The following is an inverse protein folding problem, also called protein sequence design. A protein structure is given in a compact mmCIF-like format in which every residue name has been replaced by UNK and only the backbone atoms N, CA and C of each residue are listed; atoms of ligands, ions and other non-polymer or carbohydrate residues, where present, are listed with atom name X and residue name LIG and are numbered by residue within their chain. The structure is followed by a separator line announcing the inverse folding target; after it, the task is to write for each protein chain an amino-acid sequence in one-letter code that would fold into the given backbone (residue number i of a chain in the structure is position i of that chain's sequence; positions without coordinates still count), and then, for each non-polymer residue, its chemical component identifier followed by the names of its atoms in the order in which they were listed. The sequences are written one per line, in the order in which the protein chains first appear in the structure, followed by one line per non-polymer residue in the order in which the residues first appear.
data_IF_058398527887
#
_entry.id   IF_058398527887
#
_cell.length_a   1.000
_cell.length_b   1.000
_cell.length_c   1.000
_cell.angle_alpha   90.00
_cell.angle_beta   90.00
_cell.angle_gamma   90.00
#
_symmetry.space_group_name_H-M   'P 1'
#
loop_
_entity.id
_entity.type
_entity.pdbx_description
1 polymer ?
#
# COMPACT_ATOMS: atom_id res chain seq x y z
N UNK A 1 27.25 0.80 -29.25
CA UNK A 1 26.85 1.43 -28.18
C UNK A 1 27.49 0.38 -27.11
N UNK A 2 28.56 0.32 -26.44
CA UNK A 2 29.55 -0.58 -25.45
C UNK A 2 29.41 -0.87 -24.18
N UNK A 3 29.19 -1.64 -23.92
CA UNK A 3 28.05 -2.60 -22.39
C UNK A 3 29.53 -2.02 -21.50
N UNK A 4 28.50 -1.48 -20.26
CA UNK A 4 30.33 -1.14 -18.96
C UNK A 4 29.72 -2.17 -18.29
N UNK A 5 30.62 -3.37 -17.74
CA UNK A 5 30.29 -4.06 -17.06
C UNK A 5 29.92 -3.55 -15.43
N UNK A 6 30.72 -2.00 -15.31
CA UNK A 6 30.19 -1.51 -13.35
C UNK A 6 28.81 -0.95 -13.30
N UNK A 7 28.30 -0.85 -14.25
CA UNK A 7 26.72 -0.46 -13.43
C UNK A 7 25.51 -1.52 -13.19
N UNK A 8 26.18 -2.73 -13.50
CA UNK A 8 25.44 -4.09 -12.96
C UNK A 8 25.82 -4.22 -11.69
N UNK A 9 27.19 -4.15 -11.36
CA UNK A 9 27.75 -4.08 -10.01
C UNK A 9 27.05 -3.26 -9.02
N UNK A 10 26.65 -1.79 -9.32
CA UNK A 10 26.31 -0.81 -8.58
C UNK A 10 24.89 -1.41 -8.35
N UNK A 11 24.10 -1.67 -8.96
CA UNK A 11 22.73 -2.33 -8.65
C UNK A 11 22.73 -3.10 -7.99
N UNK A 12 23.26 -4.29 -8.27
CA UNK A 12 23.54 -5.29 -6.67
C UNK A 12 24.32 -4.50 -5.49
N UNK A 13 24.72 -3.70 -5.77
CA UNK A 13 25.27 -3.55 -4.70
C UNK A 13 24.56 -2.78 -3.49
N UNK A 14 23.75 -1.77 -4.67
CA UNK A 14 22.50 -0.62 -4.12
C UNK A 14 21.23 -1.90 -3.10
N UNK A 15 21.21 -2.83 -3.80
CA UNK A 15 20.37 -3.85 -3.47
C UNK A 15 20.91 -4.41 -2.35
N UNK A 16 21.88 -5.10 -2.12
CA UNK A 16 22.98 -5.61 -1.00
C UNK A 16 22.70 -4.76 0.15
N UNK A 17 23.18 -3.34 0.02
CA UNK A 17 23.07 -2.34 1.42
C UNK A 17 21.61 -2.21 1.64
N UNK A 18 20.75 -1.93 1.04
CA UNK A 18 19.26 -2.27 1.26
C UNK A 18 18.74 -3.13 2.27
N UNK A 19 19.35 -4.37 1.82
CA UNK A 19 19.34 -5.57 2.88
C UNK A 19 19.64 -5.80 3.57
N UNK A 20 21.25 -5.25 3.68
CA UNK A 20 21.95 -5.09 4.90
C UNK A 20 21.81 -4.08 6.06
N UNK A 21 21.00 -3.24 5.70
CA UNK A 21 20.32 -1.98 6.32
C UNK A 21 19.58 -2.16 6.96
N UNK A 22 18.35 -3.23 6.58
CA UNK A 22 17.37 -3.21 7.00
C UNK A 22 17.61 -4.37 8.28
N UNK A 23 18.44 -5.62 7.81
CA UNK A 23 18.96 -6.31 8.53
C UNK A 23 19.91 -5.97 9.74
N UNK A 24 20.59 -4.44 9.68
CA UNK A 24 21.29 -4.14 11.00
C UNK A 24 20.34 -3.43 11.89
N UNK A 25 19.30 -2.93 10.91
CA UNK A 25 18.08 -2.11 11.74
C UNK A 25 17.40 -3.51 12.99
N UNK A 26 17.18 -4.32 12.06
CA UNK A 26 15.87 -5.68 13.13
C UNK A 26 17.41 -6.73 13.84
N UNK A 27 18.78 -6.23 13.70
CA UNK A 27 19.47 -6.64 14.47
C UNK A 27 19.84 -6.10 15.94
N UNK A 28 19.81 -4.85 16.38
CA UNK A 28 19.96 -3.87 17.01
C UNK A 28 18.76 -3.95 17.92
N UNK A 29 17.68 -4.54 17.41
CA UNK A 29 16.04 -4.55 17.73
C UNK A 29 16.06 -6.10 18.30
N UNK A 30 16.67 -6.85 17.46
CA UNK A 30 16.35 -8.31 18.31
C UNK A 30 17.05 -8.57 19.25
N UNK A 31 18.86 -8.35 19.69
CA UNK A 31 19.25 -8.33 20.70
C UNK A 31 18.74 -7.34 22.12
N UNK A 32 17.73 -6.66 21.89
CA UNK A 32 16.98 -6.19 23.00
C UNK A 32 16.21 -6.60 23.77
N UNK A 33 15.78 -7.82 23.27
CA UNK A 33 14.47 -8.55 23.44
C UNK A 33 14.74 -10.32 24.09
N UNK A 34 16.31 -10.39 24.39
CA UNK A 34 16.42 -11.38 24.93
C UNK A 34 17.18 -11.61 26.50
N UNK A 35 16.60 -10.43 26.97
CA UNK A 35 16.28 -10.76 28.82
C UNK A 35 14.95 -11.88 29.17
N UNK A 36 15.83 -12.73 29.42
CA UNK A 36 14.75 -13.48 30.12
C UNK A 36 14.56 -13.30 31.19
N UNK A 37 13.52 -13.41 31.87
CA UNK A 37 13.00 -13.90 33.18
C UNK A 37 13.06 -14.87 33.69
N UNK A 38 13.23 -16.15 34.53
CA UNK A 38 12.93 -16.90 35.02
C UNK A 38 11.97 -16.83 36.52
N UNK A 39 10.58 -17.82 36.59
CA UNK A 39 9.86 -17.77 37.24
C UNK A 39 9.06 -18.76 37.29
N UNK A 40 8.84 -20.11 37.58
CA UNK A 40 7.83 -21.07 37.24
C UNK A 40 7.05 -20.92 37.91
N UNK A 41 5.47 -20.75 37.88
CA UNK A 41 4.72 -20.70 38.93
C UNK A 41 3.17 -20.90 37.94
N UNK A 42 3.19 -22.35 38.65
CA UNK A 42 2.00 -23.11 37.60
C UNK A 42 0.57 -22.05 38.06
N UNK A 43 -0.37 -21.81 37.80
CA UNK A 43 -1.45 -21.67 37.56
C UNK A 43 -3.05 -22.00 37.32
N UNK A 44 -3.69 -23.12 38.07
CA UNK A 44 -4.81 -23.79 37.90
C UNK A 44 -5.71 -23.10 36.32
N UNK A 45 -6.10 -24.05 35.69
CA UNK A 45 -7.25 -23.68 34.32
C UNK A 45 -8.27 -22.95 35.38
N UNK A 46 -8.51 -21.86 35.25
CA UNK A 46 -9.95 -21.59 35.60
C UNK A 46 -10.83 -21.14 34.18
N UNK A 47 -11.55 -22.14 33.96
CA UNK A 47 -12.80 -21.66 32.86
C UNK A 47 -13.25 -20.47 32.79
N UNK A 48 -12.76 -19.76 31.12
CA UNK A 48 -12.94 -18.97 30.97
C UNK A 48 -14.49 -18.10 30.51
N UNK A 49 -14.70 -17.47 30.96
CA UNK A 49 -16.50 -16.78 30.41
C UNK A 49 -16.60 -16.55 28.92
N UNK A 50 -17.79 -17.10 28.38
CA UNK A 50 -18.13 -17.11 26.65
C UNK A 50 -18.06 -15.84 26.56
N UNK A 51 -17.31 -14.85 25.78
CA UNK A 51 -17.32 -13.76 25.63
C UNK A 51 -18.55 -13.06 25.03
N UNK A 52 -19.00 -12.18 25.87
CA UNK A 52 -20.66 -11.41 25.51
C UNK A 52 -20.49 -10.87 23.96
N UNK A 53 -21.18 -10.97 23.14
CA UNK A 53 -21.10 -10.72 21.67
C UNK A 53 -21.68 -8.98 22.15
N UNK A 54 -20.85 -7.49 21.62
CA UNK A 54 -21.02 -6.91 21.72
C UNK A 54 -22.40 -5.89 21.31
N UNK A 55 -22.69 -5.03 21.75
CA UNK A 55 -24.24 -4.63 21.42
C UNK A 55 -24.17 -4.50 20.09
N UNK A 56 -25.21 -4.35 19.42
CA UNK A 56 -25.39 -3.94 18.13
C UNK A 56 -26.20 -2.40 18.31
N UNK A 57 -25.51 -1.24 18.45
CA UNK A 57 -25.86 0.02 18.46
C UNK A 57 -24.62 0.82 17.55
N UNK A 58 -24.72 0.96 16.39
CA UNK A 58 -24.11 1.81 15.26
C UNK A 58 -22.70 0.91 14.54
N UNK A 59 -23.74 0.23 13.65
CA UNK A 59 -22.43 -0.61 12.93
C UNK A 59 -21.58 0.48 12.16
N UNK A 60 -20.56 0.23 12.68
CA UNK A 60 -19.08 1.10 11.68
C UNK A 60 -19.36 0.77 10.25
N UNK A 61 -19.55 1.55 9.59
CA UNK A 61 -19.44 1.20 8.36
C UNK A 61 -17.93 1.76 7.65
N UNK A 62 -17.85 0.86 6.40
CA UNK A 62 -16.55 0.94 5.66
C UNK A 62 -16.80 2.89 5.71
N UNK A 63 -15.13 3.15 5.65
CA UNK A 63 -15.03 4.70 5.45
C UNK A 63 -15.42 5.47 4.23
N UNK A 64 -15.87 6.68 4.10
CA UNK A 64 -15.87 7.17 2.82
C UNK A 64 -14.40 7.33 2.45
N UNK A 65 -13.85 8.21 3.29
CA UNK A 65 -12.44 8.39 3.34
C UNK A 65 -11.34 7.88 4.02
N UNK A 66 -10.65 7.50 3.70
CA UNK A 66 -9.98 6.66 4.83
C UNK A 66 -8.69 7.60 4.93
N UNK A 67 -8.29 7.62 5.77
CA UNK A 67 -7.15 8.65 6.67
C UNK A 67 -6.58 7.19 7.38
N UNK A 68 -5.38 6.65 6.69
CA UNK A 68 -4.95 5.51 7.68
C UNK A 68 -3.61 5.19 7.84
N UNK A 69 -2.85 4.49 8.98
CA UNK A 69 -1.75 3.79 9.41
C UNK A 69 -1.15 2.54 9.18
N UNK A 70 -0.27 2.10 8.55
CA UNK A 70 -0.35 0.94 8.97
C UNK A 70 0.92 0.27 10.64
N UNK A 71 0.15 -0.62 10.96
CA UNK A 71 1.00 -1.63 12.08
C UNK A 71 1.35 -3.12 12.01
N UNK A 72 2.63 -3.13 12.05
CA UNK A 72 2.94 -4.82 12.23
C UNK A 72 2.31 -5.20 12.84
N UNK A 73 2.07 -6.76 12.61
CA UNK A 73 2.11 -7.94 13.95
C UNK A 73 1.90 -7.21 15.74
N UNK A 74 3.30 -6.94 15.91
CA UNK A 74 3.89 -7.00 17.30
C UNK A 74 3.24 -5.98 17.99
N UNK A 75 3.59 -4.64 17.02
CA UNK A 75 2.27 -3.16 17.84
C UNK A 75 0.79 -3.67 17.82
N UNK A 76 0.18 -4.48 16.37
CA UNK A 76 -1.45 -5.00 16.62
C UNK A 76 -1.78 -5.65 17.54
N UNK A 77 -0.77 -6.94 18.20
CA UNK A 77 -0.90 -7.77 18.91
C UNK A 77 -0.54 -7.45 20.38
N UNK A 78 0.25 -6.20 20.66
CA UNK A 78 0.65 -5.61 22.16
C UNK A 78 -1.01 -4.66 22.32
N UNK A 79 -1.52 -5.07 23.34
CA UNK A 79 -2.67 -4.04 23.98
C UNK A 79 -2.27 -2.13 23.98
N UNK A 80 -1.43 -2.35 25.14
CA UNK A 80 -0.76 -1.14 25.67
C UNK A 80 -0.34 -0.33 24.11
N UNK A 81 0.45 -1.16 23.41
CA UNK A 81 0.79 -0.36 22.21
C UNK A 81 0.07 0.11 21.21
N UNK A 82 -1.51 -0.71 20.91
CA UNK A 82 -2.31 -0.44 19.94
C UNK A 82 -3.21 0.46 20.65
N UNK A 83 -3.28 0.92 21.96
CA UNK A 83 -4.37 1.72 22.68
C UNK A 83 -3.50 3.20 22.35
N UNK A 84 -2.27 3.17 22.42
CA UNK A 84 -1.47 4.52 22.14
C UNK A 84 -1.65 4.50 20.81
N UNK A 85 -1.83 4.07 19.55
CA UNK A 85 -2.04 4.19 18.58
C UNK A 85 -3.63 4.42 18.06
N UNK A 86 -4.39 3.93 18.75
CA UNK A 86 -5.47 4.09 18.92
C UNK A 86 -6.18 5.95 19.25
N UNK A 87 -5.37 5.84 20.07
CA UNK A 87 -5.75 7.33 20.78
C UNK A 87 -5.28 8.25 20.46
N UNK A 88 -3.97 8.53 19.46
CA UNK A 88 -3.20 9.39 18.50
C UNK A 88 -4.57 9.11 17.08
N UNK A 89 -4.40 8.28 16.90
CA UNK A 89 -5.09 7.49 15.87
C UNK A 89 -6.78 8.92 15.50
N UNK A 90 -7.11 8.47 17.09
CA UNK A 90 -8.31 9.70 17.36
C UNK A 90 -8.27 10.99 17.36
N UNK A 91 -7.15 11.61 18.23
CA UNK A 91 -6.43 12.66 18.34
C UNK A 91 -6.57 13.79 17.26
N UNK A 92 -5.42 12.89 15.83
CA UNK A 92 -5.60 13.46 14.89
C UNK A 92 -6.33 13.36 13.61
N UNK A 93 -7.91 12.52 13.74
CA UNK A 93 -8.87 12.32 12.78
C UNK A 93 -8.40 11.37 11.91
N UNK A 94 -7.56 9.97 12.34
CA UNK A 94 -7.00 8.92 11.74
C UNK A 94 -8.01 8.04 12.03
N UNK A 95 -9.00 7.33 10.57
CA UNK A 95 -10.20 6.89 11.19
C UNK A 95 -10.07 4.86 10.56
N UNK A 96 -8.47 4.71 10.80
CA UNK A 96 -8.63 2.84 9.49
C UNK A 96 -6.84 2.76 10.01
N UNK A 97 -6.70 1.48 10.84
CA UNK A 97 -5.89 1.39 11.15
C UNK A 97 -5.47 -0.17 10.35
N UNK A 98 -4.35 -0.60 9.27
CA UNK A 98 -3.91 -1.84 8.45
C UNK A 98 -3.24 -2.74 9.83
N UNK A 99 -3.82 -3.52 10.17
CA UNK A 99 -2.85 -4.50 11.19
C UNK A 99 -2.42 -5.97 10.31
N UNK A 100 -1.02 -5.76 10.42
CA UNK A 100 -0.93 -7.06 10.04
C UNK A 100 -1.10 -8.71 10.88
N UNK A 101 -1.50 -9.16 9.71
CA UNK A 101 -1.79 -10.62 10.48
C UNK A 101 -0.62 -11.66 10.27
N UNK A 102 0.46 -11.26 9.81
CA UNK A 102 1.56 -12.17 9.83
C UNK A 102 3.07 -11.22 10.27
N UNK A 103 3.80 -12.09 10.99
CA UNK A 103 5.01 -11.11 11.05
C UNK A 103 6.13 -11.02 10.02
N UNK A 104 6.39 -9.53 10.28
CA UNK A 104 7.48 -9.15 8.93
C UNK A 104 8.67 -9.89 8.69
N UNK A 105 8.90 -10.70 8.98
CA UNK A 105 9.91 -11.36 8.95
C UNK A 105 10.46 -13.01 7.74
N UNK A 106 9.19 -13.46 8.54
CA UNK A 106 8.90 -14.65 7.82
C UNK A 106 7.49 -15.03 7.37
N UNK A 107 6.41 -14.07 7.24
CA UNK A 107 5.39 -14.02 7.18
C UNK A 107 4.39 -14.97 7.92
N UNK A 108 5.20 -15.60 8.84
CA UNK A 108 3.98 -16.65 9.37
C UNK A 108 2.82 -15.90 10.27
N UNK A 109 1.77 -16.60 10.51
CA UNK A 109 0.43 -16.07 10.77
C UNK A 109 1.14 -15.72 12.53
N UNK A 110 0.80 -14.25 12.89
CA UNK A 110 0.59 -14.05 14.28
C UNK A 110 -0.36 -13.52 14.86
N UNK A 111 -0.98 -13.60 16.09
CA UNK A 111 -2.19 -13.79 17.29
C UNK A 111 -2.15 -12.20 17.51
N UNK A 112 -3.44 -11.95 16.99
CA UNK A 112 -3.99 -10.46 17.51
C UNK A 112 -5.35 -11.13 18.34
N UNK A 113 -5.09 -10.57 19.52
CA UNK A 113 -6.56 -10.68 20.23
C UNK A 113 -7.46 -10.20 19.95
N UNK A 114 -9.11 -10.68 19.89
CA UNK A 114 -10.07 -10.05 19.60
C UNK A 114 -10.51 -8.36 20.47
N UNK A 115 -9.53 -8.73 21.66
CA UNK A 115 -10.01 -7.21 22.10
C UNK A 115 -9.53 -6.50 21.48
N UNK A 116 -8.67 -6.46 20.76
CA UNK A 116 -7.49 -5.09 20.35
C UNK A 116 -8.46 -4.81 19.24
N UNK A 117 -9.06 -6.06 18.21
CA UNK A 117 -9.78 -5.59 17.56
C UNK A 117 -11.37 -5.03 17.80
N UNK A 118 -11.53 -4.81 18.91
CA UNK A 118 -12.92 -4.33 19.73
C UNK A 118 -12.31 -3.39 19.88
N UNK A 119 -11.53 -2.74 20.63
CA UNK A 119 -10.49 -1.69 20.66
C UNK A 119 -10.86 -0.78 19.93
N UNK A 120 -10.14 -1.10 18.53
CA UNK A 120 -10.59 0.06 16.76
C UNK A 120 -11.77 0.11 16.85
N UNK A 121 -12.67 -0.88 17.14
CA UNK A 121 -14.49 -0.65 16.33
C UNK A 121 -15.18 0.01 17.37
N UNK A 122 -14.47 -0.23 18.88
CA UNK A 122 -15.46 1.30 20.20
C UNK A 122 -15.08 2.12 20.07
N UNK A 123 -14.02 2.35 19.35
CA UNK A 123 -13.18 4.14 19.20
C UNK A 123 -13.35 4.60 17.81
N UNK A 124 -14.35 3.93 16.85
CA UNK A 124 -14.75 4.65 15.37
C UNK A 124 -13.60 4.17 14.55
N UNK A 125 -12.82 3.24 15.05
CA UNK A 125 -11.82 2.94 13.87
C UNK A 125 -12.19 1.74 12.84
N UNK A 126 -11.77 1.60 11.77
CA UNK A 126 -11.54 0.80 10.71
C UNK A 126 -10.43 -0.51 10.96
N UNK A 127 -11.14 -1.37 11.21
CA UNK A 127 -9.75 -2.32 11.26
C UNK A 127 -9.67 -3.01 10.15
N UNK A 128 -8.57 -3.00 9.64
CA UNK A 128 -7.97 -3.91 8.17
C UNK A 128 -7.36 -4.75 8.66
N UNK A 129 -7.29 -5.72 8.50
CA UNK A 129 -6.43 -7.51 7.90
C UNK A 129 -5.29 -7.03 7.21
N UNK A 130 -4.23 -7.08 7.18
CA UNK A 130 -2.86 -6.87 5.57
C UNK A 130 -2.79 -8.24 6.01
N UNK A 131 -2.84 -9.14 4.73
CA UNK A 131 -2.18 -10.40 4.49
C UNK A 131 -1.57 -10.50 3.17
N UNK A 132 -0.31 -10.72 3.39
CA UNK A 132 0.78 -11.33 2.44
C UNK A 132 0.43 -12.58 1.68
N UNK A 133 0.24 -12.53 1.03
CA UNK A 133 -0.31 -13.70 -0.33
C UNK A 133 1.04 -14.03 -0.97
N UNK A 134 1.57 -13.81 -1.72
CA UNK A 134 3.70 -14.48 -2.00
C UNK A 134 4.59 -13.56 -1.51
N UNK A 135 5.07 -13.62 -0.79
CA UNK A 135 6.22 -13.36 0.12
C UNK A 135 7.21 -12.93 -1.21
N UNK A 136 7.57 -11.27 -1.65
CA UNK A 136 8.93 -10.97 -2.49
C UNK A 136 8.14 -11.48 -3.48
N UNK A 137 6.45 -11.66 -4.31
CA UNK A 137 5.65 -12.40 -5.06
C UNK A 137 6.22 -13.63 -5.26
N UNK A 138 5.49 -14.24 -6.06
CA UNK A 138 5.20 -15.74 -6.66
C UNK A 138 6.14 -16.30 -7.36
N UNK A 139 6.98 -17.17 -6.72
CA UNK A 139 8.26 -17.96 -7.49
C UNK A 139 7.94 -19.13 -7.91
N UNK A 140 6.61 -19.55 -7.84
CA UNK A 140 6.20 -21.02 -8.42
C UNK A 140 4.70 -21.16 -9.19
N UNK A 141 4.78 -21.73 -10.50
CA UNK A 141 3.24 -21.79 -11.17
C UNK A 141 3.08 -23.24 -11.87
N UNK A 142 2.12 -23.56 -11.55
CA UNK A 142 1.19 -23.50 -10.90
C UNK A 142 1.27 -23.04 -9.68
N UNK A 143 0.35 -22.20 -8.88
CA UNK A 143 -0.15 -22.31 -7.50
C UNK A 143 -0.06 -23.17 -6.99
N UNK A 144 0.76 -23.61 -5.65
CA UNK A 144 0.11 -24.67 -4.80
C UNK A 144 -1.22 -23.99 -4.07
N UNK A 145 -1.99 -24.75 -4.36
CA UNK A 145 -3.26 -25.14 -3.57
C UNK A 145 -3.49 -25.08 -2.33
N UNK A 146 -2.62 -25.71 -1.63
CA UNK A 146 -2.16 -25.54 0.06
C UNK A 146 -2.06 -24.01 0.38
N UNK A 147 -0.90 -23.17 -0.35
CA UNK A 147 -0.67 -22.13 -0.38
C UNK A 147 -2.42 -20.99 -0.13
N UNK A 148 -3.03 -21.40 -1.54
CA UNK A 148 -3.97 -20.43 -1.05
C UNK A 148 -4.92 -20.53 -0.21
N UNK A 149 -5.39 -21.89 0.10
CA UNK A 149 -6.34 -22.46 1.68
C UNK A 149 -5.72 -21.53 2.19
N UNK A 150 -4.21 -21.52 2.84
CA UNK A 150 -3.87 -20.92 4.27
C UNK A 150 -4.21 -19.26 4.11
N UNK A 151 -3.49 -18.91 3.22
CA UNK A 151 -3.96 -16.82 2.75
C UNK A 151 -5.56 -17.31 3.22
N UNK A 152 -6.16 -17.84 3.15
CA UNK A 152 -8.00 -17.90 2.84
C UNK A 152 -8.23 -18.00 4.47
N UNK A 153 -7.87 -19.43 5.19
CA UNK A 153 -7.71 -19.36 6.02
C UNK A 153 -7.43 -18.35 7.37
N UNK A 154 -6.35 -17.64 7.05
CA UNK A 154 -5.77 -16.58 7.70
C UNK A 154 -7.12 -15.49 7.92
N UNK A 155 -7.49 -15.14 6.40
CA UNK A 155 -8.37 -14.45 6.39
C UNK A 155 -9.38 -14.71 7.26
N UNK A 156 -10.18 -16.25 7.05
CA UNK A 156 -11.34 -16.08 7.98
C UNK A 156 -10.93 -15.71 9.34
N UNK A 157 -10.02 -16.61 9.75
CA UNK A 157 -9.39 -16.06 11.35
C UNK A 157 -9.31 -14.45 11.63
N UNK A 158 -9.05 -13.69 10.61
CA UNK A 158 -9.45 -12.29 10.80
C UNK A 158 -10.12 -12.10 10.77
N UNK A 159 -11.59 -12.74 10.47
CA UNK A 159 -12.77 -12.11 10.02
C UNK A 159 -13.61 -12.81 11.32
N UNK A 160 -13.26 -13.76 11.92
CA UNK A 160 -13.66 -14.19 12.92
C UNK A 160 -12.99 -13.78 14.25
N UNK A 161 -12.05 -13.04 14.36
CA UNK A 161 -11.73 -11.56 15.27
C UNK A 161 -12.41 -10.11 15.29
N UNK A 162 -13.26 -9.79 13.91
CA UNK A 162 -14.30 -8.94 14.09
C UNK A 162 -13.48 -7.72 13.46
N UNK A 163 -12.19 -8.14 12.17
CA UNK A 163 -11.88 -7.54 11.07
C UNK A 163 -13.38 -7.05 10.24
N UNK A 164 -13.02 -5.97 9.86
CA UNK A 164 -13.96 -5.53 8.57
C UNK A 164 -13.52 -5.30 7.60
N UNK A 165 -12.33 -5.76 6.99
CA UNK A 165 -11.61 -5.49 5.91
C UNK A 165 -10.52 -6.51 5.67
N UNK A 166 -9.80 -7.34 4.62
CA UNK A 166 -9.37 -7.92 4.32
C UNK A 166 -8.53 -7.51 3.17
N UNK A 167 -7.58 -7.21 3.36
CA UNK A 167 -6.16 -6.58 2.70
C UNK A 167 -5.19 -7.45 2.08
N UNK A 168 -4.99 -7.71 0.56
CA UNK A 168 -4.17 -8.37 0.07
C UNK A 168 -3.20 -8.05 -0.38
N UNK A 169 -2.14 -8.61 0.15
CA UNK A 169 -0.79 -7.38 -0.35
C UNK A 169 0.13 -8.72 -0.77
N UNK A 170 1.29 -8.31 -1.68
CA UNK A 170 2.11 -9.02 -2.36
C UNK A 170 0.90 -10.30 -3.02
N UNK A 171 0.40 -9.77 -3.61
CA UNK A 171 -0.61 -10.41 -4.49
C UNK A 171 -0.22 -10.51 -6.31
N UNK A 172 1.06 -10.98 -6.68
CA UNK A 172 1.65 -10.58 -7.50
C UNK A 172 2.46 -11.54 -8.32
N UNK A 173 3.32 -11.87 -9.55
CA UNK A 173 4.39 -12.10 -9.84
C UNK A 173 5.44 -11.69 -9.35
N UNK A 174 6.68 -12.00 -9.01
CA UNK A 174 7.88 -11.47 -9.18
C UNK A 174 8.61 -11.07 -9.90
N UNK A 175 9.46 -9.99 -10.26
CA UNK A 175 9.88 -9.20 -11.08
C UNK A 175 11.15 -9.86 -11.48
N UNK A 176 11.55 -10.38 -11.57
CA UNK A 176 12.92 -11.34 -11.47
C UNK A 176 12.69 -12.37 -12.80
N UNK A 177 11.84 -12.62 -13.14
CA UNK A 177 11.55 -12.65 -14.67
C UNK A 177 11.73 -14.50 -14.60
N UNK A 178 11.76 -15.19 -13.42
CA UNK A 178 11.59 -16.58 -13.16
C UNK A 178 10.94 -17.52 -13.93
N UNK A 179 9.50 -16.90 -13.62
CA UNK A 179 8.16 -17.21 -14.47
C UNK A 179 7.94 -16.24 -15.60
N UNK A 180 9.00 -16.43 -16.68
CA UNK A 180 9.13 -15.98 -18.04
C UNK A 180 8.43 -16.44 -18.71
N UNK A 181 8.13 -17.42 -18.75
CA UNK A 181 7.37 -18.91 -19.49
C UNK A 181 6.05 -18.28 -19.22
N UNK A 182 5.38 -17.98 -17.76
CA UNK A 182 3.58 -17.93 -17.36
C UNK A 182 3.48 -16.18 -18.60
N UNK A 183 2.36 -16.60 -19.58
CA UNK A 183 2.38 -15.11 -20.60
C UNK A 183 1.30 -14.54 -19.76
N UNK A 184 1.37 -13.30 -19.69
CA UNK A 184 0.83 -12.03 -19.00
C UNK A 184 -0.56 -12.08 -18.80
N UNK A 185 -1.31 -12.36 -19.79
CA UNK A 185 -2.79 -12.87 -19.23
C UNK A 185 -3.29 -14.33 -19.08
N UNK A 186 -2.21 -14.56 -18.91
CA UNK A 186 -2.14 -15.78 -17.22
C UNK A 186 -2.01 -15.21 -16.01
N UNK A 187 -1.07 -14.43 -15.93
CA UNK A 187 -0.30 -13.67 -14.80
C UNK A 187 -1.70 -13.15 -14.33
N UNK A 188 -2.12 -12.08 -15.30
CA UNK A 188 -3.99 -11.45 -14.99
C UNK A 188 -5.07 -12.45 -14.67
N UNK A 189 -5.11 -13.08 -15.01
CA UNK A 189 -6.23 -14.66 -14.46
C UNK A 189 -5.96 -14.95 -13.35
N UNK A 190 -4.70 -15.01 -12.97
CA UNK A 190 -4.22 -16.17 -11.80
C UNK A 190 -4.53 -14.88 -10.64
N UNK A 191 -3.90 -13.41 -11.00
CA UNK A 191 -3.95 -12.58 -9.61
C UNK A 191 -5.36 -12.18 -9.63
N UNK A 192 -6.30 -11.98 -10.68
CA UNK A 192 -7.69 -11.68 -10.57
C UNK A 192 -8.29 -12.36 -10.11
N UNK A 193 -8.15 -13.68 -10.55
CA UNK A 193 -8.81 -14.84 -10.04
C UNK A 193 -8.90 -15.46 -8.30
N UNK A 194 -7.60 -15.00 -8.00
CA UNK A 194 -7.37 -15.07 -6.45
C UNK A 194 -8.52 -14.27 -6.02
N UNK A 195 -8.35 -13.02 -6.11
CA UNK A 195 -9.39 -11.85 -5.62
C UNK A 195 -10.47 -12.20 -5.83
N UNK A 196 -10.89 -12.35 -7.12
CA UNK A 196 -12.08 -12.65 -6.95
C UNK A 196 -12.72 -13.64 -5.97
N UNK A 197 -12.32 -14.40 -6.47
CA UNK A 197 -12.85 -15.96 -5.36
C UNK A 197 -12.59 -15.32 -3.95
N UNK A 198 -11.86 -14.82 -3.21
CA UNK A 198 -11.58 -14.27 -2.21
C UNK A 198 -12.86 -13.65 -1.54
N UNK A 199 -13.21 -12.09 -2.47
CA UNK A 199 -14.18 -11.35 -2.59
C UNK A 199 -15.45 -12.32 -2.61
N UNK A 200 -15.92 -13.37 -3.27
CA UNK A 200 -17.17 -13.84 -3.46
C UNK A 200 -17.94 -14.86 -1.73
N UNK A 201 -16.13 -15.24 -1.39
CA UNK A 201 -16.22 -15.72 0.04
C UNK A 201 -16.56 -14.53 1.02
N UNK A 202 -15.93 -13.59 1.42
CA UNK A 202 -16.17 -12.60 2.05
C UNK A 202 -17.16 -11.62 2.21
N UNK A 203 -17.23 -11.03 0.86
CA UNK A 203 -18.46 -10.37 0.66
C UNK A 203 -19.74 -10.66 1.34
N UNK A 204 -20.26 -12.19 0.86
CA UNK A 204 -21.05 -12.74 2.01
C UNK A 204 -21.57 -12.48 3.53
N UNK A 205 -20.25 -12.18 3.60
CA UNK A 205 -20.16 -12.21 5.45
C UNK A 205 -20.57 -10.32 5.82
N UNK A 206 -20.68 -9.43 4.72
CA UNK A 206 -20.09 -8.49 4.76
C UNK A 206 -18.79 -7.22 5.11
N UNK A 207 -17.67 -8.38 4.46
CA UNK A 207 -16.44 -8.16 4.68
C UNK A 207 -16.17 -7.90 3.30
N UNK A 208 -15.26 -6.02 3.67
CA UNK A 208 -14.87 -5.53 2.66
C UNK A 208 -13.52 -6.22 2.19
N UNK A 209 -13.01 -6.20 0.87
CA UNK A 209 -11.84 -7.03 0.23
C UNK A 209 -11.04 -6.15 -0.68
N UNK A 210 -9.91 -6.11 -0.74
CA UNK A 210 -8.81 -4.93 -1.11
C UNK A 210 -7.40 -5.54 -1.13
N UNK A 211 -7.16 -4.75 -1.83
CA UNK A 211 -5.81 -5.08 -3.07
C UNK A 211 -4.76 -3.92 -2.70
N UNK A 212 -3.50 -4.69 -2.24
CA UNK A 212 -1.92 -3.74 -2.80
C UNK A 212 -1.74 -4.07 -4.18
N UNK A 213 -1.49 -2.91 -4.73
CA UNK A 213 -0.49 -2.73 -6.23
C UNK A 213 0.22 -2.08 -6.14
N UNK A 214 1.39 -2.28 -6.80
CA UNK A 214 2.40 -1.02 -7.34
C UNK A 214 2.16 -0.16 -7.70
N UNK A 215 2.91 1.13 -7.27
CA UNK A 215 2.48 2.59 -6.94
C UNK A 215 2.31 2.40 -9.12
N UNK A 216 3.52 1.98 -9.54
CA UNK A 216 3.44 2.12 -10.90
C UNK A 216 2.23 1.85 -12.07
N UNK A 217 1.32 0.23 -11.57
CA UNK A 217 0.65 0.17 -12.03
C UNK A 217 -0.85 0.65 -11.95
N UNK A 218 -0.56 1.98 -11.39
CA UNK A 218 -1.70 3.22 -11.33
C UNK A 218 -1.16 3.90 -12.71
N UNK A 219 -0.25 4.19 -13.32
CA UNK A 219 0.20 4.77 -14.37
C UNK A 219 0.52 3.46 -15.45
N UNK A 220 0.79 2.75 -15.58
CA UNK A 220 0.76 1.68 -16.42
C UNK A 220 -0.10 0.92 -16.72
N UNK A 221 -0.54 0.32 -18.04
CA UNK A 221 -1.61 -0.51 -17.93
C UNK A 221 -0.91 -1.70 -18.22
N UNK A 222 0.45 -2.03 -18.56
CA UNK A 222 0.42 -3.55 -18.93
C UNK A 222 1.81 -3.84 -17.58
N UNK A 223 1.61 -4.64 -16.64
CA UNK A 223 2.69 -4.60 -15.49
C UNK A 223 3.32 -6.00 -15.88
N UNK A 224 4.00 -6.48 -15.69
CA UNK A 224 4.60 -8.24 -15.65
C UNK A 224 4.30 -8.88 -14.43
N UNK A 225 4.34 -7.98 -13.71
CA UNK A 225 3.79 -8.46 -12.46
C UNK A 225 2.62 -9.26 -12.16
N UNK A 226 1.46 -8.94 -13.04
CA UNK A 226 0.35 -9.45 -13.03
C UNK A 226 -0.83 -8.79 -12.75
N UNK A 227 -0.40 -7.51 -12.39
CA UNK A 227 -1.37 -6.34 -11.44
C UNK A 227 -1.38 -5.80 -12.93
N UNK A 228 -3.04 -5.31 -12.90
CA UNK A 228 -3.55 -4.26 -14.11
C UNK A 228 -4.86 -3.57 -13.25
N UNK A 229 -5.17 -2.51 -13.04
CA UNK A 229 -6.13 -1.97 -12.60
C UNK A 229 -7.61 -2.25 -13.29
N UNK A 230 -7.88 -2.80 -14.47
CA UNK A 230 -9.07 -2.75 -15.09
C UNK A 230 -9.21 -3.87 -14.35
N UNK A 231 -8.64 -5.33 -14.52
CA UNK A 231 -9.07 -6.33 -14.18
C UNK A 231 -9.33 -6.43 -11.98
N UNK A 232 -8.76 -5.66 -11.63
CA UNK A 232 -8.80 -5.47 -10.37
C UNK A 232 -10.17 -5.04 -9.88
N UNK A 233 -10.45 -3.95 -11.08
CA UNK A 233 -11.47 -3.35 -10.64
C UNK A 233 -12.69 -3.89 -10.38
N UNK A 234 -12.95 -4.74 -10.87
CA UNK A 234 -14.11 -5.91 -10.40
C UNK A 234 -13.96 -7.02 -9.82
N UNK A 235 -12.71 -7.07 -8.92
CA UNK A 235 -12.10 -8.50 -8.32
C UNK A 235 -12.16 -8.21 -6.88
N UNK A 236 -12.13 -6.55 -6.17
CA UNK A 236 -12.24 -5.85 -4.82
C UNK A 236 -12.52 -5.07 -4.71
N UNK A 237 -12.89 -4.37 -3.32
CA UNK A 237 -14.38 -3.00 -3.12
C UNK A 237 -13.13 -1.84 -2.92
N UNK A 238 -12.08 -2.23 -2.47
CA UNK A 238 -11.00 -1.13 -2.65
C UNK A 238 -9.75 -1.34 -3.11
N UNK A 239 -9.17 -0.65 -3.85
CA UNK A 239 -7.41 -0.56 -4.43
C UNK A 239 -6.47 0.02 -4.13
N UNK A 240 -5.34 -0.60 -3.59
CA UNK A 240 -4.21 0.80 -2.49
C UNK A 240 -2.93 0.60 -3.50
N UNK A 241 -2.97 1.28 -4.72
CA UNK A 241 -1.54 1.92 -5.20
C UNK A 241 -0.69 2.27 -3.88
N UNK A 242 0.35 1.46 -4.02
CA UNK A 242 1.34 1.58 -2.90
C UNK A 242 2.71 3.02 -3.92
N UNK A 243 2.05 4.29 -3.63
CA UNK A 243 2.67 5.67 -4.76
C UNK A 243 4.08 6.11 -3.91
N UNK A 244 4.82 5.45 -3.60
CA UNK A 244 6.05 6.41 -2.54
C UNK A 244 6.50 6.62 -3.82
N UNK A 245 6.78 8.03 -3.66
CA UNK A 245 7.92 8.98 -4.63
C UNK A 245 8.99 8.40 -4.78
N UNK A 246 9.35 7.77 -3.19
CA UNK A 246 11.28 7.43 -3.93
C UNK A 246 11.26 5.90 -4.78
N UNK A 247 10.33 5.35 -4.79
CA UNK A 247 10.47 4.16 -5.87
C UNK A 247 10.23 4.63 -7.43
N UNK A 248 10.07 5.73 -7.51
CA UNK A 248 9.72 6.40 -9.13
C UNK A 248 10.97 6.70 -10.00
N UNK A 249 11.76 5.79 -9.60
CA UNK A 249 13.16 6.14 -9.95
C UNK A 249 13.85 6.27 -11.31
N UNK A 250 12.70 6.08 -12.06
CA UNK A 250 12.92 6.52 -14.00
C UNK A 250 12.55 8.03 -13.90
N UNK A 251 11.84 8.82 -13.03
CA UNK A 251 11.95 10.27 -12.98
C UNK A 251 12.22 11.29 -11.91
N UNK A 252 13.52 11.07 -11.95
CA UNK A 252 14.07 12.64 -10.72
C UNK A 252 12.82 13.22 -10.27
N UNK A 253 11.97 13.68 -11.27
CA UNK A 253 11.11 14.83 -11.58
C UNK A 253 9.87 14.43 -9.88
N UNK A 254 9.50 13.18 -10.07
CA UNK A 254 8.83 12.50 -9.36
C UNK A 254 9.44 12.44 -8.20
N UNK A 255 10.64 11.72 -7.94
CA UNK A 255 10.90 11.83 -6.54
C UNK A 255 11.16 13.21 -5.88
N UNK A 256 11.20 14.12 -6.35
CA UNK A 256 11.40 15.24 -6.00
C UNK A 256 10.23 16.20 -5.85
N UNK A 257 9.37 16.02 -6.43
CA UNK A 257 7.69 16.11 -6.22
C UNK A 257 6.83 15.49 -5.42
N UNK A 258 6.23 15.01 -4.49
CA UNK A 258 6.26 14.41 -3.70
C UNK A 258 4.37 14.50 -4.14
N UNK A 259 3.81 15.90 -4.24
CA UNK A 259 2.63 16.20 -4.85
C UNK A 259 2.32 15.68 -6.21
N UNK A 260 2.89 16.10 -6.89
CA UNK A 260 2.88 15.76 -8.17
C UNK A 260 2.76 14.35 -8.15
N UNK A 261 3.43 13.39 -7.96
CA UNK A 261 4.07 11.93 -7.75
C UNK A 261 2.24 11.61 -7.39
N UNK A 262 1.74 11.73 -6.41
CA UNK A 262 0.52 11.30 -5.63
C UNK A 262 -0.86 11.52 -6.47
N UNK A 263 -0.63 13.31 -6.81
CA UNK A 263 -1.79 13.47 -7.62
C UNK A 263 -1.70 13.04 -9.19
N UNK A 264 -0.58 12.88 -9.76
CA UNK A 264 -0.76 12.14 -11.06
C UNK A 264 -1.12 10.69 -11.19
N UNK A 265 -0.59 9.93 -9.66
CA UNK A 265 -0.77 8.95 -10.29
C UNK A 265 -2.05 8.46 -9.52
N UNK A 266 -2.50 9.51 -8.88
CA UNK A 266 -4.02 9.16 -7.94
C UNK A 266 -5.39 10.03 -9.61
N UNK A 267 -5.16 10.88 -10.04
CA UNK A 267 -6.10 10.80 -11.40
C UNK A 267 -6.00 10.05 -12.33
N UNK A 268 -4.94 9.39 -12.58
CA UNK A 268 -4.37 8.62 -13.80
C UNK A 268 -5.37 7.36 -13.45
N UNK A 269 -5.10 6.74 -12.12
CA UNK A 269 -5.85 5.61 -11.62
C UNK A 269 -7.49 5.87 -11.28
N UNK A 270 -7.51 7.24 -10.30
CA UNK A 270 -9.01 6.92 -10.49
C UNK A 270 -9.93 6.79 -11.94
N UNK A 271 -9.57 7.66 -13.51
CA UNK A 271 -10.25 7.94 -14.42
C UNK A 271 -9.79 6.19 -15.30
N UNK A 272 -9.24 5.66 -14.37
CA UNK A 272 -9.24 4.01 -14.98
C UNK A 272 -9.97 2.94 -14.20
N UNK A 273 -10.83 3.57 -12.70
CA UNK A 273 -11.67 2.42 -12.18
C UNK A 273 -13.00 2.99 -12.15
N UNK A 274 -14.04 2.00 -12.44
CA UNK A 274 -15.75 2.37 -12.45
C UNK A 274 -15.90 1.74 -10.57
N UNK A 275 -15.50 0.80 -10.07
CA UNK A 275 -16.27 0.34 -9.21
C UNK A 275 -15.40 0.44 -7.47
N UNK A 276 -14.75 -0.37 -8.03
CA UNK A 276 -13.45 -0.11 -6.95
C UNK A 276 -13.27 1.71 -6.13
N UNK A 277 -13.47 1.37 -4.84
CA UNK A 277 -12.84 2.55 -4.84
C UNK A 277 -11.49 2.89 -4.43
N UNK A 278 -10.48 3.59 -5.15
CA UNK A 278 -8.70 4.36 -4.90
C UNK A 278 -8.65 4.95 -3.73
N UNK A 279 -7.86 3.95 -2.90
CA UNK A 279 -7.28 4.66 -1.83
C UNK A 279 -5.42 4.61 -2.00
N UNK A 280 -4.83 5.47 -2.06
CA UNK A 280 -3.64 5.84 -1.81
C UNK A 280 -2.44 5.28 -0.76
N UNK A 281 -1.56 4.27 -0.94
CA UNK A 281 -0.63 4.20 0.24
C UNK A 281 0.51 5.37 -0.19
N UNK A 282 0.79 6.15 0.67
CA UNK A 282 1.31 7.31 0.89
C UNK A 282 3.05 6.88 1.53
N UNK A 283 3.99 7.82 1.34
CA UNK A 283 5.16 6.88 2.11
C UNK A 283 5.83 8.18 3.16
N UNK A 284 5.50 7.67 4.51
CA UNK A 284 6.05 8.60 5.50
C UNK A 284 7.46 7.85 6.24
N UNK A 285 8.08 7.80 5.23
CA UNK A 285 9.92 7.59 5.61
C UNK A 285 10.83 8.20 4.87
N UNK A 286 12.01 8.25 5.30
CA UNK A 286 12.93 9.01 5.09
C UNK A 286 13.41 8.71 3.56
N UNK A 287 13.40 7.39 2.96
CA UNK A 287 13.97 7.47 1.21
C UNK A 287 13.51 8.40 0.40
N UNK A 288 15.07 9.01 0.16
CA UNK A 288 15.06 9.85 -0.96
C UNK A 288 13.74 11.55 -0.79
N UNK A 289 13.82 11.63 0.77
CA UNK A 289 12.88 13.34 0.81
C UNK A 289 13.70 14.19 0.62
N UNK A 290 15.20 14.00 0.43
CA UNK A 290 16.14 15.24 0.63
C UNK A 290 16.01 16.13 -0.87
N UNK A 291 15.63 15.26 -2.17
CA UNK A 291 15.57 16.01 -3.53
C UNK A 291 14.39 16.64 -3.28
N UNK A 292 13.57 16.69 -2.76
CA UNK A 292 12.29 17.66 -2.71
C UNK A 292 12.60 18.64 -1.87
N UNK A 293 13.73 18.93 -1.27
CA UNK A 293 14.13 19.97 -0.19
C UNK A 293 12.94 20.13 1.12
N UNK A 294 11.62 19.68 1.68
CA UNK A 294 11.22 19.19 2.33
C UNK A 294 11.24 18.92 3.74
N UNK A 295 10.86 19.16 4.53
CA UNK A 295 10.85 18.27 5.76
C UNK A 295 9.94 17.45 5.41
N UNK A 296 10.27 16.17 6.42
CA UNK A 296 9.07 14.84 6.25
C UNK A 296 8.01 15.22 6.73
N UNK A 297 7.42 15.56 7.50
CA UNK A 297 5.87 16.44 7.98
C UNK A 297 5.69 17.09 6.16
N UNK A 298 6.43 17.63 6.37
CA UNK A 298 5.82 18.88 4.98
C UNK A 298 5.34 17.81 3.61
N UNK A 299 6.44 16.89 3.28
CA UNK A 299 6.59 16.35 2.23
C UNK A 299 5.47 15.05 2.61
N UNK A 300 5.03 14.52 3.77
CA UNK A 300 3.49 13.72 3.92
C UNK A 300 2.44 14.49 3.77
N UNK A 301 2.33 15.60 4.37
CA UNK A 301 0.97 16.93 3.68
C UNK A 301 0.79 16.89 2.43
N UNK A 302 1.98 17.22 1.70
CA UNK A 302 2.22 17.16 -0.01
C UNK A 302 1.32 15.92 -0.12
N UNK A 303 1.97 14.71 -0.45
CA UNK A 303 0.91 13.64 -0.83
C UNK A 303 -0.28 13.60 -0.55
N UNK A 304 -0.51 14.02 1.39
CA UNK A 304 -2.02 13.91 1.65
C UNK A 304 -2.85 14.64 0.72
N UNK A 305 -2.53 15.99 1.11
CA UNK A 305 -2.92 16.87 0.25
C UNK A 305 -3.40 16.41 -1.73
N UNK A 306 -2.36 16.03 -2.21
CA UNK A 306 -2.70 15.35 -3.59
C UNK A 306 -3.60 14.33 -3.42
N UNK A 307 -4.43 13.36 -2.91
CA UNK A 307 -5.20 12.66 -2.69
C UNK A 307 -6.07 13.38 -2.34
N UNK A 308 -6.55 14.67 -2.00
CA UNK A 308 -7.75 15.46 -1.87
C UNK A 308 -8.09 16.03 -2.95
N UNK A 309 -6.85 16.97 -3.46
CA UNK A 309 -7.35 17.21 -4.41
C UNK A 309 -7.48 16.77 -6.02
N UNK A 310 -6.73 15.44 -5.81
CA UNK A 310 -7.48 14.21 -6.87
C UNK A 310 -9.32 13.58 -6.27
N UNK A 311 -9.28 14.32 -5.05
CA UNK A 311 -10.42 13.66 -5.17
C UNK A 311 -10.91 11.95 -5.29
N UNK A 312 -10.09 11.11 -4.24
CA UNK A 312 -10.00 9.88 -4.17
C UNK A 312 -10.67 9.80 -3.03
N UNK A 313 -10.65 8.19 -3.25
CA UNK A 313 -11.46 7.47 -1.66
C UNK A 313 -10.17 7.84 -0.06
N UNK A 314 -9.01 8.74 -0.48
CA UNK A 314 -8.02 8.76 0.86
C UNK A 314 -6.76 8.01 0.67
N UNK A 315 -6.35 8.07 2.09
CA UNK A 315 -4.72 7.51 1.92
C UNK A 315 -4.63 6.63 3.37
N UNK A 316 -3.41 5.86 3.14
CA UNK A 316 -3.23 5.15 4.39
C UNK A 316 -1.64 5.45 4.42
N UNK A 317 -0.99 5.74 5.60
CA UNK A 317 0.83 6.06 5.41
C UNK A 317 1.50 4.84 6.17
N UNK A 318 2.45 4.23 4.83
CA UNK A 318 3.00 3.44 5.28
C UNK A 318 4.43 3.84 5.92
N UNK A 319 4.73 3.47 6.96
CA UNK A 319 6.30 3.28 7.40
C UNK A 319 6.27 1.89 8.77
N UNK A 320 7.66 1.33 7.76
CA UNK A 320 8.11 0.11 8.08
C UNK A 320 8.38 0.43 9.47
N UNK A 321 8.93 1.53 10.25
CA UNK A 321 9.52 1.26 11.50
C UNK A 321 8.40 2.13 12.58
N UNK A 322 6.99 2.32 12.10
CA UNK A 322 6.34 2.99 12.68
C UNK A 322 6.43 3.89 13.58
N UNK A 323 7.11 5.30 13.29
CA UNK A 323 7.48 6.27 13.59
C UNK A 323 6.92 7.49 12.50
N UNK A 324 5.81 7.39 13.45
CA UNK A 324 4.81 7.88 12.77
C UNK A 324 4.43 9.75 13.68
N UNK A 325 5.56 10.25 14.14
CA UNK A 325 5.87 11.63 14.86
C UNK A 325 5.83 12.49 13.37
N UNK A 326 6.30 12.42 12.20
CA UNK A 326 6.24 13.07 11.65
C UNK A 326 4.67 13.26 11.05
N UNK A 327 4.01 12.06 10.78
CA UNK A 327 2.59 11.76 10.30
C UNK A 327 2.25 13.00 11.03
N UNK A 328 2.11 12.63 12.46
CA UNK A 328 1.04 13.64 13.62
C UNK A 328 1.12 14.93 13.07
N UNK A 329 2.41 15.09 12.67
CA UNK A 329 3.05 17.04 12.64
C UNK A 329 2.38 17.40 11.35
N UNK A 330 2.46 16.00 10.07
CA UNK A 330 1.78 16.21 8.82
C UNK A 330 0.32 16.58 8.84
N UNK A 331 -0.42 16.01 9.75
CA UNK A 331 -1.72 16.01 9.85
C UNK A 331 -2.12 17.27 10.63
N UNK A 332 -1.18 17.65 11.76
CA UNK A 332 -1.38 18.88 12.12
C UNK A 332 -1.46 20.53 11.40
N UNK A 333 -0.41 20.03 10.06
CA UNK A 333 -0.58 20.87 9.21
C UNK A 333 -1.27 21.06 8.20
N UNK A 334 -1.95 19.79 8.24
CA UNK A 334 -3.78 19.33 7.32
C UNK A 334 -5.03 19.90 8.18
N UNK A 335 -5.25 20.27 9.11
CA UNK A 335 -5.82 20.81 9.99
C UNK A 335 -5.78 22.36 10.14
N UNK A 336 -4.67 23.10 10.18
CA UNK A 336 -4.19 24.16 10.15
C UNK A 336 -5.29 25.02 9.36
N UNK A 337 -5.58 26.29 9.78
CA UNK A 337 -5.70 26.89 8.77
C UNK A 337 -5.11 27.72 8.00
N UNK A 338 -3.68 28.07 8.35
CA UNK A 338 -2.84 28.41 7.24
C UNK A 338 -2.37 27.12 5.85
N UNK A 339 -2.06 27.90 5.01
CA UNK A 339 -1.79 27.06 3.47
C UNK A 339 -0.77 26.09 4.33
N UNK A 340 -0.52 24.86 3.40
CA UNK A 340 0.52 24.01 3.73
C UNK A 340 1.97 24.52 3.13
N UNK A 341 3.42 25.02 3.80
CA UNK A 341 4.20 25.30 3.75
C UNK A 341 4.52 24.96 1.69
N UNK A 342 4.58 25.49 1.06
CA UNK A 342 4.77 24.99 -0.39
C UNK A 342 4.05 24.80 -1.37
N UNK A 343 2.82 24.39 -0.77
CA UNK A 343 1.49 23.76 -1.39
C UNK A 343 1.29 24.26 -2.76
N UNK A 344 0.93 25.53 -2.91
CA UNK A 344 0.93 26.25 -4.45
C UNK A 344 1.61 26.62 -4.74
N UNK A 345 3.33 26.44 -4.78
CA UNK A 345 3.92 26.21 -5.47
C UNK A 345 3.91 24.96 -6.61
N UNK A 346 3.88 23.68 -5.64
CA UNK A 346 3.68 22.30 -6.07
C UNK A 346 2.55 22.21 -7.01
N UNK A 347 1.29 22.99 -6.59
CA UNK A 347 -0.06 22.47 -7.76
C UNK A 347 0.30 23.53 -8.51
N UNK A 348 1.03 24.56 -8.56
CA UNK A 348 1.92 25.12 -9.93
C UNK A 348 2.41 24.43 -10.90
N UNK A 349 3.89 23.83 -9.99
CA UNK A 349 4.44 22.91 -10.90
C UNK A 349 4.00 21.95 -11.57
N UNK A 350 2.73 21.17 -10.97
CA UNK A 350 2.33 20.37 -11.56
C UNK A 350 1.45 20.13 -12.63
N UNK A 351 0.75 21.35 -12.87
CA UNK A 351 -0.47 22.21 -13.53
C UNK A 351 0.75 22.51 -14.85
N UNK A 352 2.06 23.32 -14.89
CA UNK A 352 3.24 23.20 -15.93
C UNK A 352 3.65 21.78 -16.35
N UNK A 353 3.71 20.93 -15.43
CA UNK A 353 4.18 19.05 -16.01
C UNK A 353 3.16 18.92 -17.37
N UNK A 354 2.04 18.90 -16.58
CA UNK A 354 0.99 18.23 -17.36
C UNK A 354 0.39 19.01 -18.46
N UNK A 355 0.61 20.05 -18.23
CA UNK A 355 0.58 21.13 -20.19
C UNK A 355 1.84 20.54 -20.62
N UNK A 356 3.34 20.65 -20.44
CA UNK A 356 3.85 19.90 -20.95
C UNK A 356 3.80 18.74 -21.78
N UNK A 357 3.48 18.08 -20.87
CA UNK A 357 3.02 16.78 -21.74
C UNK A 357 2.22 16.29 -22.85
N UNK A 358 0.97 17.00 -22.35
CA UNK A 358 -0.22 17.28 -23.84
C UNK A 358 0.26 18.08 -24.57
N UNK A 359 0.87 19.11 -24.56
CA UNK A 359 1.55 19.48 -25.77
C UNK A 359 2.58 18.48 -26.71
N UNK A 360 3.36 17.97 -25.85
CA UNK A 360 4.32 16.74 -26.58
C UNK A 360 3.03 15.63 -27.23
N UNK A 361 2.39 15.44 -26.57
CA UNK A 361 1.35 14.44 -27.37
C UNK A 361 0.83 14.81 -28.66
N UNK A 362 0.24 16.25 -28.23
CA UNK A 362 -0.65 16.98 -29.54
C UNK A 362 0.44 17.38 -31.02
N UNK A 363 1.97 17.48 -30.20
CA UNK A 363 3.04 18.00 -31.32
C UNK A 363 3.40 16.52 -32.35
N UNK A 364 3.36 15.05 -31.87
CA UNK A 364 3.39 14.65 -32.78
C UNK A 364 2.72 13.49 -33.93
N UNK A 365 1.71 14.48 -33.86
CA UNK A 365 0.48 14.11 -34.84
C UNK A 365 0.76 15.34 -36.40
N UNK A 366 1.76 15.25 -36.77
CA UNK A 366 1.68 16.06 -38.00
C UNK A 366 1.61 14.93 -39.31
N UNK A 367 0.28 15.17 -40.08
CA UNK A 367 -0.09 14.45 -40.77
C UNK A 367 1.21 14.20 -41.95
N UNK A 368 1.69 12.44 -42.75
CA UNK A 368 2.57 12.44 -43.20
C UNK A 368 1.49 13.00 -44.59
N UNK A 369 2.40 13.90 -45.37
CA UNK A 369 2.33 14.38 -46.64
C UNK A 369 2.44 13.56 -47.65
N UNK A 370 0.96 12.92 -48.12
CA UNK A 370 1.70 11.37 -48.94
C UNK A 370 1.96 12.87 -50.31
N UNK A 371 3.29 12.45 -50.65
CA UNK A 371 3.91 12.73 -52.23
C UNK A 371 3.57 11.80 -53.35
N UNK A 372 2.15 12.31 -53.67
CA UNK A 372 2.08 12.06 -55.11
C UNK A 372 3.02 11.81 -56.13
N UNK A 373 3.51 11.15 -56.37
CA UNK A 373 3.97 10.67 -57.35
C UNK A 373 3.37 10.50 -59.07
N UNK A 374 3.34 11.71 -59.50
CA UNK A 374 2.59 11.75 -60.83
C UNK A 374 3.98 11.29 -61.58
N UNK A 375 3.19 10.22 -62.21
CA UNK A 375 3.78 9.52 -63.62
C UNK A 375 3.59 10.29 -64.65
N UNK A 376 4.46 10.49 -65.50
CA UNK A 376 5.57 10.93 -66.77
C UNK A 376 5.58 9.26 -67.75
N UNK A 377 4.26 9.73 -68.64
CA UNK A 377 4.57 9.08 -69.70
C UNK A 377 4.80 9.97 -71.08
N UNK A 378 6.29 9.11 -71.49
CA UNK A 378 6.48 8.95 -73.00
C UNK A 378 7.46 8.03 -73.22
#
# INVERSE_FOLDING_TARGET
MKNIPGLRYLAILAMVCCFFLNFMIYREYGASLQAKPEGTAQVAQKAEPEAAVPPSNGELRRPAEYRGIYLHNYSARMPKILADYVTKAKQHGVNTLVLDMQDAVYFRPGEIPQQNVALCLSNGIWPVARIVVFPYGLKEYPVPQSLIADRMALARKAVSLGFREIQFDYIRFEDSGRLRQVGQEERYRMVEGFLSNARRELSAKGIVVSADVFGRVALNRHDPIGQRLEGLDNAVDVILPMAYPSHYTWSRFMIANPYYTLYKSSVVARDRLKKAQLVMYIQGFEMRVAPSGLSLPVYIAHQMQACVDARIGGWIVWNAAQNYGPTWDALKLMAAKSPIPGIEAARAATAREERSAESQATGTRTPATKKRTEGNRA
#
